data_IF_985535425668
#
_entry.id   IF_985535425668
#
_cell.length_a   1.000
_cell.length_b   1.000
_cell.length_c   1.000
_cell.angle_alpha   90.00
_cell.angle_beta   90.00
_cell.angle_gamma   90.00
#
_symmetry.space_group_name_H-M   'P 1'
#
loop_
_entity.id
_entity.type
_entity.pdbx_description
1 polymer ?
#
# COMPACT_ATOMS: atom_id res chain seq x y z
N UNK A 1 -15.12 -20.33 9.86
CA UNK A 1 -14.69 -20.98 8.86
C UNK A 1 -14.91 -22.30 9.05
N UNK A 2 -15.47 -23.03 8.54
CA UNK A 2 -15.69 -24.36 8.95
C UNK A 2 -14.46 -25.32 8.41
N UNK A 3 -14.16 -26.22 9.25
CA UNK A 3 -13.28 -27.48 8.92
C UNK A 3 -12.46 -27.84 7.32
N UNK A 4 -13.49 -27.65 6.45
CA UNK A 4 -13.44 -28.50 4.75
C UNK A 4 -12.47 -27.30 4.79
N UNK A 5 -12.95 -25.92 4.57
CA UNK A 5 -12.00 -24.52 4.07
C UNK A 5 -10.50 -24.43 4.81
N UNK A 6 -11.00 -24.21 6.18
CA UNK A 6 -9.51 -24.40 6.98
C UNK A 6 -8.56 -25.56 6.43
N UNK A 7 -8.89 -26.82 6.04
CA UNK A 7 -7.88 -27.68 5.14
C UNK A 7 -7.87 -27.58 3.85
N UNK A 8 -8.13 -26.89 2.94
CA UNK A 8 -7.96 -26.07 1.87
C UNK A 8 -7.25 -25.10 1.95
N UNK A 9 -7.44 -24.01 3.07
CA UNK A 9 -6.26 -23.18 3.45
C UNK A 9 -4.78 -23.34 3.47
N UNK A 10 -4.44 -24.68 4.75
CA UNK A 10 -3.72 -25.25 5.10
C UNK A 10 -3.12 -25.99 3.61
N UNK A 11 -3.71 -26.41 2.77
CA UNK A 11 -3.24 -26.93 1.63
C UNK A 11 -2.60 -25.98 0.46
N UNK A 12 -3.52 -24.48 0.47
CA UNK A 12 -2.74 -23.76 -0.54
C UNK A 12 -1.62 -23.10 0.48
N UNK A 13 -1.77 -23.03 1.50
CA UNK A 13 -0.49 -22.59 2.37
C UNK A 13 0.72 -23.51 2.22
N UNK A 14 0.68 -24.55 2.66
CA UNK A 14 1.70 -25.73 1.92
C UNK A 14 2.28 -25.26 0.81
N UNK A 15 2.06 -25.22 -0.72
CA UNK A 15 2.00 -25.25 -1.84
C UNK A 15 2.75 -23.90 -2.02
N UNK A 16 2.11 -23.01 -1.00
CA UNK A 16 3.06 -21.16 -1.29
C UNK A 16 4.31 -21.55 -0.69
N UNK A 17 4.55 -22.32 0.36
CA UNK A 17 5.90 -22.39 1.00
C UNK A 17 6.56 -23.19 0.43
N UNK A 18 6.11 -24.44 -0.15
CA UNK A 18 7.35 -24.80 -1.46
C UNK A 18 8.02 -23.85 -2.88
N UNK A 19 7.18 -22.89 -3.18
CA UNK A 19 7.23 -21.53 -3.91
C UNK A 19 8.79 -21.31 -3.78
N UNK A 20 9.78 -21.25 -4.93
CA UNK A 20 10.53 -20.49 -4.98
C UNK A 20 10.77 -18.89 -4.37
N UNK A 21 9.45 -18.38 -4.50
CA UNK A 21 9.48 -16.96 -4.03
C UNK A 21 9.26 -17.20 -2.31
N UNK A 22 9.02 -18.24 -1.73
CA UNK A 22 8.70 -18.41 -0.34
C UNK A 22 10.45 -18.87 0.24
N UNK A 23 10.75 -19.61 -0.12
CA UNK A 23 12.13 -20.35 -0.57
C UNK A 23 13.05 -19.41 -0.21
N UNK A 24 13.05 -17.97 -1.63
CA UNK A 24 14.09 -16.83 -1.48
C UNK A 24 13.78 -16.13 -0.06
N UNK A 25 12.46 -15.71 0.54
CA UNK A 25 12.10 -14.86 1.54
C UNK A 25 12.94 -15.66 2.62
N UNK A 26 12.49 -16.86 2.84
CA UNK A 26 13.52 -17.69 3.77
C UNK A 26 15.06 -17.55 4.10
N UNK A 27 15.62 -17.56 2.71
CA UNK A 27 16.98 -17.53 2.73
C UNK A 27 17.39 -16.23 2.86
N UNK A 28 16.43 -14.89 2.72
CA UNK A 28 17.06 -13.97 3.01
C UNK A 28 17.06 -13.32 3.85
N UNK A 29 16.37 -13.66 5.05
CA UNK A 29 15.74 -13.55 6.24
C UNK A 29 17.21 -14.29 6.59
N UNK A 30 17.38 -15.84 6.77
CA UNK A 30 18.62 -16.19 7.11
C UNK A 30 19.71 -16.07 7.09
N UNK A 31 20.19 -15.29 6.40
CA UNK A 31 21.32 -14.82 5.57
C UNK A 31 21.46 -13.25 6.42
N UNK A 32 20.35 -12.53 6.70
CA UNK A 32 20.55 -11.16 7.58
C UNK A 32 20.26 -11.68 8.78
N UNK A 33 19.81 -12.61 9.73
CA UNK A 33 20.04 -12.90 10.94
C UNK A 33 21.50 -13.33 11.43
N UNK A 34 22.16 -13.63 10.83
CA UNK A 34 23.48 -13.44 10.83
C UNK A 34 24.35 -12.27 10.54
N UNK A 35 24.03 -11.43 10.60
CA UNK A 35 24.52 -10.35 10.46
C UNK A 35 24.04 -9.05 11.84
N UNK A 36 24.33 -8.99 12.50
CA UNK A 36 23.71 -7.61 13.71
C UNK A 36 23.16 -6.26 12.91
N UNK A 37 24.32 -5.91 12.39
CA UNK A 37 23.69 -4.49 11.88
C UNK A 37 22.72 -4.25 10.55
N UNK A 38 22.67 -5.83 10.52
CA UNK A 38 21.39 -5.58 8.89
C UNK A 38 20.17 -5.52 9.69
N UNK A 39 20.01 -6.38 10.90
CA UNK A 39 19.19 -7.13 11.58
C UNK A 39 18.49 -5.70 12.52
N UNK A 40 19.26 -4.51 12.86
CA UNK A 40 19.41 -3.50 13.51
C UNK A 40 18.49 -2.37 12.86
N UNK A 41 18.90 -2.11 11.41
CA UNK A 41 18.77 -1.49 10.32
C UNK A 41 17.30 -2.00 9.99
N UNK A 42 16.73 -3.12 9.75
CA UNK A 42 15.58 -3.76 9.29
C UNK A 42 14.91 -3.42 10.59
N UNK A 43 15.19 -3.59 11.74
CA UNK A 43 14.18 -3.32 13.17
C UNK A 43 13.92 -1.59 12.98
N UNK A 44 15.09 -0.36 12.79
CA UNK A 44 14.66 0.65 12.46
C UNK A 44 13.74 0.97 11.33
N UNK A 45 13.68 0.18 10.51
CA UNK A 45 12.62 0.79 9.12
C UNK A 45 11.59 0.16 9.44
N UNK A 46 11.22 -0.84 10.22
CA UNK A 46 9.65 -1.65 10.57
C UNK A 46 8.99 -0.19 11.75
N UNK A 47 10.48 -0.26 12.46
CA UNK A 47 9.88 0.73 13.70
C UNK A 47 9.03 1.82 12.94
N UNK A 48 9.51 2.70 12.31
CA UNK A 48 9.71 3.73 11.37
C UNK A 48 8.24 4.09 9.96
N UNK A 49 7.93 2.59 9.80
CA UNK A 49 6.76 2.42 9.24
C UNK A 49 5.35 1.88 10.31
N UNK A 50 5.69 1.14 11.64
CA UNK A 50 5.12 1.02 12.04
C UNK A 50 4.00 2.14 12.69
N UNK A 51 4.66 3.43 13.25
CA UNK A 51 4.60 4.40 13.61
C UNK A 51 3.68 5.24 12.80
N UNK A 52 4.30 5.18 11.24
CA UNK A 52 2.63 5.68 10.53
C UNK A 52 1.55 4.97 10.25
N UNK A 53 1.58 3.74 10.58
CA UNK A 53 0.76 2.98 10.39
C UNK A 53 -0.19 3.03 11.47
N UNK A 54 0.19 3.27 12.88
CA UNK A 54 -0.41 3.63 14.25
C UNK A 54 -1.04 4.94 13.82
N UNK A 55 -0.65 6.18 13.27
CA UNK A 55 -0.84 7.48 13.10
C UNK A 55 -2.44 7.41 12.43
N UNK A 56 -1.81 6.89 11.13
CA UNK A 56 -3.16 7.13 9.93
C UNK A 56 -4.25 5.53 10.84
N UNK A 57 -3.85 4.79 11.10
CA UNK A 57 -5.02 3.62 12.23
C UNK A 57 -5.83 5.40 13.01
N UNK A 58 -5.27 5.61 14.00
CA UNK A 58 -5.62 6.60 14.44
C UNK A 58 -6.31 7.76 13.88
N UNK A 59 -6.36 7.80 12.87
CA UNK A 59 -7.05 8.82 12.28
C UNK A 59 -6.39 9.95 11.84
N UNK A 60 -5.22 10.01 12.63
CA UNK A 60 -4.00 11.54 12.80
C UNK A 60 -2.98 11.65 11.57
N UNK A 61 -2.76 13.14 11.49
CA UNK A 61 -1.86 13.37 10.31
C UNK A 61 -0.81 12.51 10.33
N UNK A 62 0.30 11.99 9.74
CA UNK A 62 1.52 12.08 9.52
C UNK A 62 2.02 12.80 9.21
N UNK A 63 3.02 13.39 10.14
CA UNK A 63 3.51 15.20 9.56
C UNK A 63 5.15 14.54 8.79
N UNK A 64 5.55 15.97 8.39
CA UNK A 64 6.96 15.40 7.53
C UNK A 64 7.86 14.90 8.20
N UNK A 65 8.18 15.08 9.49
CA UNK A 65 9.33 14.85 10.37
C UNK A 65 9.18 12.96 10.19
N UNK A 66 7.78 12.49 10.65
CA UNK A 66 7.72 10.81 10.43
C UNK A 66 7.92 10.27 8.87
N UNK A 67 7.36 11.46 7.61
CA UNK A 67 7.93 10.66 6.74
C UNK A 67 9.35 10.95 5.84
N UNK A 68 10.03 11.96 6.67
CA UNK A 68 11.41 11.93 6.54
C UNK A 68 12.04 11.04 7.10
N UNK A 69 11.88 10.69 8.36
CA UNK A 69 12.54 9.80 9.10
C UNK A 69 12.89 8.26 8.35
N UNK A 70 11.16 8.00 7.95
CA UNK A 70 10.75 7.10 6.93
C UNK A 70 11.68 6.74 5.99
N UNK A 71 11.51 7.76 5.35
CA UNK A 71 12.92 7.93 3.44
C UNK A 71 14.05 8.20 3.96
N UNK A 72 14.81 8.60 4.68
CA UNK A 72 16.40 8.53 5.15
C UNK A 72 16.62 7.04 5.68
N UNK A 73 15.69 6.29 6.67
CA UNK A 73 15.68 4.78 6.64
C UNK A 73 15.73 4.00 5.92
N UNK A 74 14.41 4.45 4.94
CA UNK A 74 14.13 3.40 3.45
C UNK A 74 16.29 3.29 2.78
N UNK A 75 16.66 4.95 2.70
CA UNK A 75 17.49 5.36 1.60
C UNK A 75 18.86 4.34 2.62
N UNK A 76 19.21 4.23 3.79
CA UNK A 76 20.32 3.82 4.87
C UNK A 76 20.21 2.41 4.52
N UNK A 77 18.66 2.04 4.87
CA UNK A 77 18.67 0.49 4.47
C UNK A 77 19.08 0.02 2.79
N UNK A 78 18.95 0.70 1.88
CA UNK A 78 19.26 -0.23 0.53
C UNK A 78 20.76 0.03 0.71
N UNK A 79 21.32 0.61 0.81
CA UNK A 79 22.66 0.38 0.55
C UNK A 79 23.45 -1.02 1.59
N UNK A 80 22.45 -1.87 2.30
CA UNK A 80 22.91 -2.90 2.88
C UNK A 80 22.43 -4.20 2.34
N UNK A 81 23.29 -4.63 1.34
CA UNK A 81 22.39 -5.72 0.42
C UNK A 81 21.85 -7.02 1.64
N UNK A 82 22.07 -7.25 2.30
CA UNK A 82 20.95 -8.28 3.27
C UNK A 82 19.79 -7.24 3.74
N UNK A 83 19.71 -6.17 4.05
CA UNK A 83 18.34 -5.83 3.74
C UNK A 83 17.93 -5.68 2.95
N UNK A 84 18.50 -4.77 1.80
CA UNK A 84 17.84 -5.01 0.57
C UNK A 84 17.26 -6.03 -0.08
N UNK A 85 17.70 -7.02 -0.02
CA UNK A 85 17.51 -9.22 -0.65
C UNK A 85 16.06 -9.02 0.19
N UNK A 86 16.13 -8.60 1.97
CA UNK A 86 15.29 -9.02 2.21
C UNK A 86 13.93 -8.38 2.02
N UNK A 87 13.75 -7.02 1.55
CA UNK A 87 12.62 -5.96 1.34
C UNK A 87 12.49 -6.66 -0.06
N UNK A 88 13.28 -6.72 -1.01
CA UNK A 88 12.79 -7.54 -2.07
C UNK A 88 12.22 -8.69 -2.38
N UNK A 89 12.39 -9.76 -1.40
CA UNK A 89 11.70 -10.79 -1.03
C UNK A 89 10.66 -10.94 -0.42
N UNK A 90 10.32 -9.92 0.63
CA UNK A 90 8.95 -9.18 1.14
C UNK A 90 8.29 -8.20 0.12
N UNK A 91 8.80 -7.84 -0.55
CA UNK A 91 7.92 -7.49 -1.66
C UNK A 91 7.41 -8.81 -2.91
N UNK A 92 8.11 -9.64 -3.44
CA UNK A 92 7.49 -10.56 -4.26
C UNK A 92 6.65 -11.33 -2.95
N UNK A 93 6.91 -11.83 -2.30
CA UNK A 93 6.21 -12.78 -1.60
C UNK A 93 4.60 -11.84 -1.23
N UNK A 94 4.81 -10.81 -1.30
CA UNK A 94 3.90 -9.75 -1.31
C UNK A 94 2.49 -9.72 -2.54
N UNK A 95 3.15 -10.06 -3.48
CA UNK A 95 2.72 -10.00 -4.54
C UNK A 95 2.33 -11.54 -4.88
N UNK A 96 3.16 -12.25 -4.77
CA UNK A 96 2.62 -13.81 -4.81
C UNK A 96 1.34 -14.09 -4.01
N UNK A 97 1.38 -13.03 -2.51
CA UNK A 97 -0.04 -13.50 -1.57
C UNK A 97 -1.38 -12.86 -2.07
N UNK A 98 -0.88 -11.51 -3.35
CA UNK A 98 -1.85 -10.55 -3.58
C UNK A 98 -2.55 -11.37 -4.55
N UNK A 99 -2.22 -12.19 -5.54
CA UNK A 99 -2.42 -12.88 -6.89
C UNK A 99 -3.28 -14.20 -6.24
N UNK A 100 -2.55 -14.77 -5.39
CA UNK A 100 -3.65 -15.61 -4.65
C UNK A 100 -4.84 -15.46 -4.37
N UNK A 101 -5.19 -14.01 -3.57
CA UNK A 101 -6.32 -13.67 -3.11
C UNK A 101 -7.25 -12.78 -4.09
N UNK A 102 -6.78 -12.23 -5.17
CA UNK A 102 -6.85 -11.80 -6.67
C UNK A 102 -7.97 -13.25 -7.43
N UNK A 103 -7.13 -14.35 -7.45
CA UNK A 103 -7.88 -15.74 -7.88
C UNK A 103 -9.06 -16.17 -6.76
N UNK A 104 -8.51 -15.66 -5.70
CA UNK A 104 -9.51 -16.27 -4.86
C UNK A 104 -10.97 -15.39 -4.68
N UNK A 105 -10.55 -14.37 -5.11
CA UNK A 105 -11.75 -12.84 -5.19
C UNK A 105 -12.65 -13.31 -6.81
N UNK A 106 -11.97 -13.66 -7.62
CA UNK A 106 -12.34 -13.53 -9.28
C UNK A 106 -13.25 -15.11 -8.95
N UNK A 107 -12.92 -15.97 -8.43
CA UNK A 107 -14.06 -17.58 -8.11
C UNK A 107 -14.51 -16.85 -7.32
N UNK A 108 -14.86 -16.17 -6.60
CA UNK A 108 -15.89 -15.81 -5.88
C UNK A 108 -16.89 -15.16 -6.30
N UNK A 109 -16.41 -14.23 -7.97
CA UNK A 109 -17.07 -13.43 -8.30
C UNK A 109 -17.37 -11.38 -7.78
N UNK A 110 -16.25 -11.72 -6.47
CA UNK A 110 -15.92 -10.37 -6.34
C UNK A 110 -14.91 -9.63 -6.83
N UNK A 111 -14.25 -10.53 -7.95
CA UNK A 111 -13.24 -9.72 -8.77
C UNK A 111 -14.35 -8.29 -9.22
N UNK A 112 -13.60 -7.79 -10.21
CA UNK A 112 -14.02 -6.05 -10.69
C UNK A 112 -15.80 -6.61 -10.75
N UNK A 113 -16.41 -6.06 -10.68
CA UNK A 113 -17.85 -5.82 -11.27
C UNK A 113 -17.66 -4.48 -11.89
N UNK A 114 -17.33 -4.47 -13.16
CA UNK A 114 -17.22 -4.19 -14.48
C UNK A 114 -18.33 -3.79 -14.72
N UNK A 115 -19.47 -2.87 -14.36
CA UNK A 115 -20.01 -2.16 -15.58
C UNK A 115 -21.79 -2.83 -15.35
N UNK A 116 -22.53 -1.65 -14.37
CA UNK A 116 -24.01 -1.59 -14.31
C UNK A 116 -23.60 -0.36 -13.88
N UNK A 117 -24.07 1.32 -14.36
CA UNK A 117 -25.06 1.62 -14.99
C UNK A 117 -25.81 2.69 -14.18
N UNK A 118 -25.29 3.84 -14.23
CA UNK A 118 -26.35 5.11 -13.99
C UNK A 118 -25.62 5.75 -13.96
N UNK A 119 -25.71 6.55 -15.68
CA UNK A 119 -26.38 8.01 -16.31
C UNK A 119 -27.45 8.26 -15.32
N UNK A 120 -27.06 9.78 -14.69
CA UNK A 120 -27.44 10.40 -13.54
C UNK A 120 -27.83 11.37 -14.42
N UNK A 121 -28.63 11.75 -15.68
CA UNK A 121 -29.24 13.01 -15.66
C UNK A 121 -28.43 14.73 -16.19
N UNK A 122 -27.99 14.63 -17.49
CA UNK A 122 -28.21 16.08 -17.87
C UNK A 122 -30.21 16.68 -18.08
N UNK A 123 -30.24 17.76 -17.16
CA UNK A 123 -31.22 18.57 -16.90
C UNK A 123 -31.18 19.44 -15.85
N UNK A 124 -31.13 20.83 -16.32
CA UNK A 124 -32.07 21.19 -16.88
C UNK A 124 -32.02 22.70 -16.81
N UNK A 125 -31.44 23.78 -17.56
CA UNK A 125 -31.93 25.29 -17.55
C UNK A 125 -33.09 25.91 -16.63
N UNK A 126 -32.65 27.15 -16.68
CA UNK A 126 -32.94 28.22 -16.83
C UNK A 126 -33.00 29.09 -15.01
N UNK A 127 -32.53 30.41 -14.93
CA UNK A 127 -32.98 31.56 -13.56
C UNK A 127 -32.23 32.83 -13.58
N UNK A 128 -32.48 33.57 -14.43
CA UNK A 128 -32.48 35.15 -14.18
C UNK A 128 -31.69 35.74 -13.13
N UNK A 129 -30.73 36.61 -14.31
CA UNK A 129 -30.52 37.90 -13.74
C UNK A 129 -29.83 38.86 -12.69
N UNK A 130 -28.98 39.67 -12.85
CA UNK A 130 -28.47 40.68 -11.83
C UNK A 130 -27.42 41.26 -11.53
N UNK A 131 -26.70 41.59 -12.68
CA UNK A 131 -25.87 43.54 -12.92
C UNK A 131 -25.22 43.41 -11.37
N UNK A 132 -23.93 43.66 -11.58
CA UNK A 132 -22.99 45.15 -10.95
C UNK A 132 -21.36 44.39 -10.51
N UNK A 133 -20.69 45.42 -11.18
CA UNK A 133 -18.64 45.43 -11.95
C UNK A 133 -18.28 45.84 -10.31
N UNK A 134 -17.51 44.71 -9.66
CA UNK A 134 -16.81 44.90 -8.55
C UNK A 134 -15.14 44.62 -9.15
N UNK A 135 -14.17 45.80 -9.40
CA UNK A 135 -12.30 45.69 -9.05
C UNK A 135 -11.80 43.94 -8.95
N UNK A 136 -11.30 43.82 -9.61
CA UNK A 136 -9.75 44.34 -9.22
C UNK A 136 -9.18 43.19 -8.73
N UNK A 137 -8.17 42.18 -9.54
CA UNK A 137 -6.86 42.12 -8.88
C UNK A 137 -6.50 40.88 -8.14
N UNK A 138 -5.52 39.96 -8.68
CA UNK A 138 -4.71 39.30 -7.91
C UNK A 138 -4.98 37.68 -7.96
N UNK A 139 -4.30 37.13 -9.13
CA UNK A 139 -3.98 35.71 -9.48
C UNK A 139 -3.35 35.16 -8.15
N UNK A 140 -4.81 34.20 -7.24
CA UNK A 140 -4.11 33.49 -6.40
C UNK A 140 -4.16 32.17 -6.61
N UNK A 141 -3.02 31.56 -7.59
CA UNK A 141 -3.06 30.28 -7.94
C UNK A 141 -3.08 29.25 -6.61
N UNK A 142 -3.90 28.91 -6.31
CA UNK A 142 -4.54 28.15 -4.87
C UNK A 142 -3.43 26.67 -5.28
N UNK A 143 -2.25 26.27 -4.82
CA UNK A 143 -1.67 24.81 -5.10
C UNK A 143 -3.10 23.63 -4.53
N UNK A 144 -4.03 23.61 -5.37
CA UNK A 144 -4.54 21.99 -4.93
C UNK A 144 -3.84 21.01 -4.43
N UNK A 145 -3.09 20.77 -3.47
CA UNK A 145 -2.17 19.84 -2.89
C UNK A 145 -3.34 18.63 -3.35
N UNK A 146 -2.91 17.88 -4.52
CA UNK A 146 -3.18 16.70 -4.82
C UNK A 146 -2.54 15.88 -3.39
N UNK A 147 -3.45 15.05 -2.92
CA UNK A 147 -3.05 14.42 -1.82
C UNK A 147 -2.85 13.05 -2.54
N UNK A 148 -1.94 12.63 -2.88
CA UNK A 148 -1.39 11.26 -3.25
C UNK A 148 -1.39 9.89 -2.60
N UNK A 149 -2.43 9.31 -2.84
CA UNK A 149 -2.79 8.02 -1.98
C UNK A 149 -2.27 6.84 -2.70
N UNK A 150 -1.00 6.13 -1.95
CA UNK A 150 -0.75 4.74 -3.08
C UNK A 150 -2.03 3.79 -2.67
N UNK A 151 -2.36 3.11 -3.68
CA UNK A 151 -3.37 2.22 -3.45
C UNK A 151 -4.61 2.05 -3.63
N UNK A 152 -5.05 2.64 -4.77
CA UNK A 152 -6.53 2.54 -5.46
C UNK A 152 -5.88 1.81 -6.85
N UNK A 153 -6.78 0.62 -7.41
CA UNK A 153 -6.70 -0.11 -8.01
C UNK A 153 -6.08 0.97 -9.60
#
# INVERSE_FOLDING_TARGET
MDEALKEKAKALAQAVKESDVFRAWQQARAELEQRAAAQIMLRDLQRAQAEIMRKVQAGQPVGPEEEERYRRTLETVAYNPYVAAVLQAEQALGQLLAEVNEVIAEELGLGEAEGEGTDGGSGGSAGGGGRGPGEGSGEGDEPRSRLWVPGRP
#
